data_IF_823594469113
#
_entry.id   IF_823594469113
#
_cell.length_a   1.000
_cell.length_b   1.000
_cell.length_c   1.000
_cell.angle_alpha   90.00
_cell.angle_beta   90.00
_cell.angle_gamma   90.00
#
_symmetry.space_group_name_H-M   'P 1'
#
loop_
_entity.id
_entity.type
_entity.pdbx_description
1 polymer ?
#
# COMPACT_ATOMS: atom_id res chain seq x y z
N UNK A 1 6.01 -32.22 0.12
CA UNK A 1 5.29 -32.34 -0.66
C UNK A 1 4.08 -31.02 -0.16
N UNK A 2 4.57 -29.94 -0.47
CA UNK A 2 4.18 -28.36 -0.13
C UNK A 2 3.23 -27.83 -0.96
N UNK A 3 4.56 -27.62 -2.31
CA UNK A 3 4.32 -26.67 -3.55
C UNK A 3 3.03 -27.06 -4.16
N UNK A 4 2.90 -28.21 -4.60
CA UNK A 4 1.81 -28.74 -5.21
C UNK A 4 0.46 -28.48 -4.46
N UNK A 5 -0.16 -28.36 -3.19
CA UNK A 5 -1.07 -27.79 -3.18
C UNK A 5 -1.20 -26.05 -2.46
N UNK A 6 -0.13 -25.44 -2.49
CA UNK A 6 -0.32 -24.19 -2.53
C UNK A 6 -0.57 -23.79 -4.05
N UNK A 7 -0.04 -24.17 -5.26
CA UNK A 7 -0.55 -23.53 -6.59
C UNK A 7 -1.71 -24.22 -6.73
N UNK A 8 -2.55 -24.79 -6.12
CA UNK A 8 -3.96 -25.53 -6.41
C UNK A 8 -5.25 -24.37 -5.94
N UNK A 9 -4.31 -23.29 -4.80
CA UNK A 9 -5.22 -21.84 -4.58
C UNK A 9 -5.31 -20.68 -5.70
N UNK A 10 -4.07 -21.02 -6.21
CA UNK A 10 -3.79 -19.94 -7.25
C UNK A 10 -4.57 -20.29 -8.92
N UNK A 11 -4.10 -21.57 -9.19
CA UNK A 11 -5.07 -22.23 -10.21
C UNK A 11 -6.37 -22.42 -9.92
N UNK A 12 -6.92 -22.30 -8.82
CA UNK A 12 -8.38 -22.26 -8.60
C UNK A 12 -8.55 -21.01 -8.58
N UNK A 13 -8.30 -20.00 -8.31
CA UNK A 13 -8.80 -18.20 -8.51
C UNK A 13 -8.46 -17.82 -10.22
N UNK A 14 -7.20 -18.73 -10.98
CA UNK A 14 -7.18 -18.38 -12.12
C UNK A 14 -8.55 -18.85 -12.90
N UNK A 15 -9.02 -20.13 -12.72
CA UNK A 15 -10.21 -20.44 -13.62
C UNK A 15 -11.67 -19.59 -13.16
N UNK A 16 -11.36 -19.28 -11.84
CA UNK A 16 -12.80 -18.45 -11.66
C UNK A 16 -12.71 -17.46 -12.33
N UNK A 17 -11.22 -16.44 -12.75
CA UNK A 17 -10.82 -15.12 -13.17
C UNK A 17 -11.44 -15.78 -15.27
N UNK A 18 -11.28 -16.90 -15.28
CA UNK A 18 -11.42 -17.13 -16.49
C UNK A 18 -12.47 -17.23 -17.26
N UNK A 19 -13.32 -17.56 -16.43
CA UNK A 19 -15.07 -18.37 -16.26
C UNK A 19 -15.87 -16.91 -16.60
N UNK A 20 -16.88 -16.67 -17.64
CA UNK A 20 -17.94 -15.72 -18.35
C UNK A 20 -17.55 -14.74 -17.57
N UNK A 21 -17.58 -13.76 -18.34
CA UNK A 21 -17.13 -12.51 -17.72
C UNK A 21 -18.38 -11.74 -17.04
N UNK A 22 -18.52 -11.23 -15.85
CA UNK A 22 -19.67 -10.78 -15.29
C UNK A 22 -20.39 -9.54 -15.94
N UNK A 23 -21.63 -9.26 -16.05
CA UNK A 23 -22.72 -8.38 -16.81
C UNK A 23 -22.48 -7.20 -15.88
N UNK A 24 -22.06 -7.53 -14.82
CA UNK A 24 -21.38 -5.92 -13.54
C UNK A 24 -20.79 -5.44 -13.93
N UNK A 25 -20.24 -4.14 -14.36
CA UNK A 25 -18.91 -3.50 -14.78
C UNK A 25 -18.09 -3.62 -13.30
N UNK A 26 -18.53 -3.52 -11.89
CA UNK A 26 -17.75 -3.42 -10.75
C UNK A 26 -17.15 -4.66 -10.97
N UNK A 27 -17.79 -5.75 -11.03
CA UNK A 27 -17.72 -7.22 -11.06
C UNK A 27 -16.09 -7.19 -12.00
N UNK A 28 -16.38 -6.86 -13.36
CA UNK A 28 -15.32 -7.15 -13.94
C UNK A 28 -14.05 -6.30 -14.04
N UNK A 29 -14.25 -4.58 -13.43
CA UNK A 29 -13.13 -3.97 -13.03
C UNK A 29 -12.23 -5.28 -11.78
N UNK A 30 -13.10 -5.32 -11.26
CA UNK A 30 -12.69 -6.19 -9.60
C UNK A 30 -11.97 -7.66 -10.38
N UNK A 31 -12.39 -8.18 -10.89
CA UNK A 31 -11.67 -9.68 -11.79
C UNK A 31 -10.64 -8.87 -12.46
N UNK A 32 -10.77 -8.04 -13.05
CA UNK A 32 -9.58 -6.91 -13.95
C UNK A 32 -8.20 -7.21 -12.79
N UNK A 33 -8.64 -6.54 -11.83
CA UNK A 33 -7.74 -6.21 -10.95
C UNK A 33 -7.22 -6.90 -10.34
N UNK A 34 -7.93 -8.49 -9.53
CA UNK A 34 -7.21 -9.69 -9.36
C UNK A 34 -6.53 -10.12 -10.00
N UNK A 35 -6.75 -9.94 -11.15
CA UNK A 35 -5.63 -10.52 -12.53
C UNK A 35 -4.38 -10.18 -12.24
N UNK A 36 -4.18 -8.75 -12.33
CA UNK A 36 -3.24 -7.89 -11.81
C UNK A 36 -2.45 -8.46 -10.70
N UNK A 37 -3.43 -8.14 -9.78
CA UNK A 37 -2.36 -8.46 -8.38
C UNK A 37 -2.53 -10.05 -7.98
N UNK A 38 -2.70 -10.52 -8.97
CA UNK A 38 -2.69 -12.70 -8.17
C UNK A 38 -1.54 -13.04 -7.23
N UNK A 39 0.01 -12.48 -8.03
CA UNK A 39 0.95 -12.78 -6.81
C UNK A 39 0.99 -12.31 -5.70
N UNK A 40 0.25 -11.19 -5.56
CA UNK A 40 0.51 -10.43 -4.25
C UNK A 40 -0.65 -10.26 -3.39
N UNK A 41 -1.67 -11.24 -4.07
CA UNK A 41 -2.89 -12.08 -3.03
C UNK A 41 -2.27 -13.57 -2.52
N UNK A 42 -1.64 -14.08 -2.90
CA UNK A 42 -1.01 -15.34 -2.47
C UNK A 42 0.45 -15.28 -1.85
N UNK A 43 0.93 -14.12 -1.40
CA UNK A 43 2.78 -13.83 -1.72
C UNK A 43 2.68 -15.00 0.37
N UNK A 44 1.89 -15.12 0.78
CA UNK A 44 1.96 -14.98 2.16
C UNK A 44 1.74 -16.64 2.11
N UNK A 45 1.67 -17.54 0.85
CA UNK A 45 1.57 -18.76 0.82
C UNK A 45 3.41 -19.12 0.30
N UNK A 46 3.81 -18.44 -0.14
CA UNK A 46 5.14 -18.67 -0.52
C UNK A 46 6.58 -17.80 0.41
N UNK A 47 5.80 -16.68 1.26
CA UNK A 47 6.98 -16.66 2.19
C UNK A 47 6.48 -16.18 3.41
N UNK A 48 7.07 -17.31 4.16
CA UNK A 48 6.71 -17.63 5.84
C UNK A 48 6.55 -16.25 6.48
N UNK A 49 7.50 -15.19 6.01
CA UNK A 49 7.83 -14.10 6.74
C UNK A 49 6.06 -13.15 6.86
N UNK A 50 5.63 -13.34 5.63
CA UNK A 50 4.13 -12.43 5.29
C UNK A 50 2.75 -13.03 6.47
N UNK A 51 2.77 -12.68 7.16
CA UNK A 51 1.25 -12.73 7.59
C UNK A 51 0.05 -13.03 6.76
N UNK A 52 -0.60 -14.19 6.96
CA UNK A 52 -2.12 -14.63 6.17
C UNK A 52 -3.00 -13.30 6.72
N UNK A 53 -3.04 -12.15 7.18
CA UNK A 53 -3.58 -11.35 7.31
C UNK A 53 -3.49 -9.54 6.56
N UNK A 54 -4.26 -8.87 6.35
CA UNK A 54 -4.22 -7.98 6.25
C UNK A 54 -3.64 -6.61 7.39
N UNK A 55 -4.03 -6.96 8.69
CA UNK A 55 -3.65 -6.80 9.74
C UNK A 55 -2.26 -5.41 9.80
N UNK A 56 -1.31 -5.44 8.86
CA UNK A 56 0.01 -4.49 9.19
C UNK A 56 -1.02 -3.81 7.80
N UNK A 57 -0.87 -3.59 7.07
CA UNK A 57 -1.54 -2.70 6.31
C UNK A 57 -2.82 -2.06 6.60
N UNK A 58 -4.01 -2.45 7.25
CA UNK A 58 -4.84 -1.68 7.97
C UNK A 58 -4.83 -0.72 8.75
N UNK A 59 -3.16 -1.56 9.83
CA UNK A 59 -2.95 -1.03 10.92
C UNK A 59 -1.89 0.28 10.28
N UNK A 60 -1.48 0.31 9.88
CA UNK A 60 -0.96 1.26 8.88
C UNK A 60 -1.57 2.72 8.01
N UNK A 61 -3.02 2.09 7.66
CA UNK A 61 -4.13 3.06 7.35
C UNK A 61 -4.86 4.22 8.52
N UNK A 62 -5.05 2.71 9.29
CA UNK A 62 -5.97 3.68 10.52
C UNK A 62 -5.51 5.22 11.16
N UNK A 63 -3.89 5.47 11.55
CA UNK A 63 -3.74 6.87 11.41
C UNK A 63 -4.76 7.67 10.72
N UNK A 64 -4.58 7.32 9.07
CA UNK A 64 -5.29 8.48 8.19
C UNK A 64 -6.28 8.11 7.93
N UNK A 65 -7.39 7.38 8.54
CA UNK A 65 -8.77 6.91 8.63
C UNK A 65 -9.13 8.00 9.79
N UNK A 66 -8.41 7.52 10.50
CA UNK A 66 -9.12 8.34 12.18
C UNK A 66 -8.65 10.30 11.98
N UNK A 67 -7.86 10.45 11.73
CA UNK A 67 -7.37 12.25 11.36
C UNK A 67 -8.72 12.28 10.18
N UNK A 68 -8.96 11.41 9.08
CA UNK A 68 -10.32 12.17 8.01
C UNK A 68 -11.34 11.87 8.51
N UNK A 69 -11.74 11.21 9.50
CA UNK A 69 -12.80 11.02 10.93
C UNK A 69 -12.97 12.21 11.78
N UNK A 70 -12.06 12.36 12.23
CA UNK A 70 -12.07 13.36 13.58
C UNK A 70 -12.22 14.74 12.97
N UNK A 71 -10.95 15.26 12.29
CA UNK A 71 -11.48 16.63 11.90
C UNK A 71 -11.95 17.07 10.26
N UNK A 72 -12.21 15.72 9.55
CA UNK A 72 -12.22 15.86 8.18
C UNK A 72 -10.84 15.65 7.46
N UNK A 73 -10.18 15.28 8.08
CA UNK A 73 -8.81 15.11 7.31
C UNK A 73 -8.05 15.75 6.30
N UNK A 74 -8.70 17.06 6.32
CA UNK A 74 -8.09 18.22 4.99
C UNK A 74 -8.74 17.29 3.51
N UNK A 75 -9.74 16.74 3.77
CA UNK A 75 -10.37 16.11 2.62
C UNK A 75 -11.50 16.88 2.14
N UNK A 76 -11.58 18.14 2.57
CA UNK A 76 -12.96 18.87 2.12
C UNK A 76 -12.73 19.52 0.80
N UNK A 77 -11.56 19.39 0.13
CA UNK A 77 -10.86 19.75 -1.38
C UNK A 77 -10.21 18.67 -1.79
N UNK A 78 -10.20 18.45 -3.34
CA UNK A 78 -9.09 17.52 -3.61
C UNK A 78 -7.63 17.93 -3.32
N UNK A 79 -7.14 18.68 -3.74
CA UNK A 79 -6.67 19.63 -3.29
C UNK A 79 -5.01 19.26 -1.59
N UNK A 80 -6.62 19.32 -1.09
CA UNK A 80 -6.06 19.16 0.63
C UNK A 80 -6.10 17.79 0.83
N UNK A 81 -6.72 16.95 0.22
CA UNK A 81 -7.03 15.47 -0.31
C UNK A 81 -5.09 14.95 -0.16
N UNK A 82 -4.92 15.39 -1.71
CA UNK A 82 -3.88 14.90 -2.05
C UNK A 82 -2.82 15.62 -1.35
N UNK A 83 -2.26 16.40 -0.71
CA UNK A 83 -1.96 17.36 0.57
C UNK A 83 -1.80 16.21 1.57
N UNK A 84 -2.69 15.72 2.44
CA UNK A 84 -2.58 14.82 3.04
C UNK A 84 -2.47 13.48 3.02
N UNK A 85 -2.97 13.03 1.53
CA UNK A 85 -1.95 11.53 1.06
C UNK A 85 -0.88 11.34 0.95
N UNK A 86 -0.43 12.66 0.49
CA UNK A 86 1.73 12.89 0.82
C UNK A 86 1.97 12.97 1.85
N UNK A 87 1.45 13.81 2.42
CA UNK A 87 2.24 13.70 4.23
C UNK A 87 1.78 12.53 4.78
N UNK A 88 1.16 11.61 4.99
CA UNK A 88 0.35 10.27 5.34
C UNK A 88 1.25 9.37 4.98
N UNK A 89 1.71 9.87 3.90
CA UNK A 89 2.84 8.42 3.51
C UNK A 89 4.34 8.91 3.59
N UNK A 90 4.82 9.95 3.90
CA UNK A 90 5.75 10.20 3.92
C UNK A 90 6.14 10.08 5.55
N UNK A 91 5.47 10.35 6.82
CA UNK A 91 5.60 10.05 7.69
C UNK A 91 5.23 8.76 8.32
N UNK A 92 4.61 7.79 7.51
CA UNK A 92 4.89 6.46 7.56
C UNK A 92 5.66 5.71 6.76
N UNK A 93 6.53 6.16 5.77
CA UNK A 93 7.88 6.43 5.35
C UNK A 93 8.94 6.28 6.57
N UNK A 94 8.98 7.36 7.23
CA UNK A 94 9.52 7.83 8.18
C UNK A 94 9.79 6.98 9.11
N UNK A 95 8.46 6.51 10.11
CA UNK A 95 8.15 5.93 10.88
C UNK A 95 8.67 4.50 10.98
N UNK A 96 8.71 3.54 9.21
CA UNK A 96 8.84 2.19 8.71
C UNK A 96 10.43 2.17 8.47
N UNK A 97 11.15 3.37 8.13
CA UNK A 97 12.36 3.25 8.44
C UNK A 97 13.35 3.94 10.04
N UNK A 98 12.35 3.85 10.93
CA UNK A 98 12.99 4.40 12.22
C UNK A 98 13.61 5.94 12.55
N UNK A 99 13.18 6.65 11.47
CA UNK A 99 13.49 7.80 11.54
C UNK A 99 12.63 8.92 12.39
N UNK A 100 13.31 9.97 13.07
CA UNK A 100 12.66 11.09 13.76
C UNK A 100 11.72 11.74 12.77
N UNK A 101 11.13 11.62 12.93
CA UNK A 101 9.47 12.53 11.86
C UNK A 101 9.50 13.62 12.40
N UNK A 102 9.69 14.24 13.47
CA UNK A 102 9.34 15.71 13.42
C UNK A 102 10.83 16.28 12.58
N UNK A 103 12.24 15.86 13.19
CA UNK A 103 13.58 16.37 12.48
C UNK A 103 13.11 16.06 10.60
N UNK A 104 12.56 15.14 10.11
CA UNK A 104 12.34 15.31 8.64
C UNK A 104 11.28 15.84 8.21
N UNK A 105 10.48 16.31 9.10
CA UNK A 105 9.57 17.59 8.59
C UNK A 105 10.47 19.02 8.69
N UNK A 106 11.26 19.37 9.79
CA UNK A 106 11.94 20.52 10.08
C UNK A 106 12.91 20.71 8.94
N UNK A 107 13.48 19.65 8.79
CA UNK A 107 14.26 19.55 7.89
C UNK A 107 13.40 20.11 6.13
N UNK A 108 12.33 19.52 5.62
CA UNK A 108 11.38 19.76 4.64
C UNK A 108 11.81 20.93 4.56
N UNK A 109 11.11 22.16 6.00
CA UNK A 109 10.17 23.14 5.98
C UNK A 109 11.24 23.73 6.01
N UNK A 110 12.14 23.71 6.14
CA UNK A 110 13.45 25.01 5.69
C UNK A 110 14.51 25.00 5.09
N UNK A 111 14.00 23.91 3.88
CA UNK A 111 14.47 23.64 3.04
C UNK A 111 14.43 24.70 1.73
N UNK A 112 15.72 25.27 1.14
CA UNK A 112 15.74 26.76 0.72
C UNK A 112 14.51 26.40 -0.44
N UNK A 113 14.59 25.56 -1.02
CA UNK A 113 13.77 24.65 -2.50
C UNK A 113 13.28 23.40 -2.07
N UNK A 114 12.18 23.28 -2.69
CA UNK A 114 11.63 21.36 -3.18
C UNK A 114 12.71 20.77 -3.16
N UNK A 115 13.00 19.82 -2.06
CA UNK A 115 14.35 18.89 -2.37
C UNK A 115 13.76 17.28 -1.89
N UNK A 116 14.67 16.01 -2.47
CA UNK A 116 13.93 15.23 -1.89
C UNK A 116 15.10 14.70 -1.00
N UNK A 117 15.00 14.89 0.71
CA UNK A 117 15.88 14.58 1.46
C UNK A 117 16.45 13.06 1.30
N UNK A 118 18.12 13.38 1.48
CA UNK A 118 18.63 12.31 1.41
C UNK A 118 17.87 10.77 2.47
N UNK A 119 17.35 11.29 3.58
CA UNK A 119 16.57 10.22 3.94
C UNK A 119 15.39 9.12 3.52
N UNK A 120 15.44 9.84 2.55
CA UNK A 120 14.03 9.11 1.81
C UNK A 120 14.21 8.86 0.15
N UNK A 121 15.69 8.97 -0.27
CA UNK A 121 16.59 8.65 -1.69
C UNK A 121 16.25 6.83 -1.20
N UNK A 122 16.08 6.38 -2.48
CA UNK A 122 16.49 5.02 -2.26
C UNK A 122 17.69 4.46 -2.54
N UNK A 123 19.01 3.86 -1.70
CA UNK A 123 19.89 2.93 -1.71
C UNK A 123 19.84 2.67 -3.28
N UNK A 124 20.59 2.59 -4.67
CA UNK A 124 20.71 1.92 -5.79
C UNK A 124 20.93 0.68 -4.82
N UNK A 125 19.76 -0.73 -5.31
CA UNK A 125 20.37 -1.94 -4.88
C UNK A 125 21.57 -2.05 -6.12
N UNK A 126 22.69 -1.89 -5.76
CA UNK A 126 23.98 -3.04 -6.22
C UNK A 126 23.13 -4.45 -6.57
N UNK A 127 22.67 -4.74 -7.78
CA UNK A 127 22.39 -6.31 -8.34
C UNK A 127 23.35 -6.29 -9.46
#
# INVERSE_FOLDING_TARGET
>A
MTGACLGAYVNRLASLLDHRPSRLADARRFATHLTTEIDAVFSFLFDPTLDATNWRAEHALRPAVVTRKACGGGNRTTRDAQSQQILASLLRTAHQRGLDTTAVLVTALQAPRPAVLDAFQSVPALH
#
